data_IF_862198816617
#
_entry.id   IF_862198816617
#
_cell.length_a   1.000
_cell.length_b   1.000
_cell.length_c   1.000
_cell.angle_alpha   90.00
_cell.angle_beta   90.00
_cell.angle_gamma   90.00
#
_symmetry.space_group_name_H-M   'P 1'
#
loop_
_entity.id
_entity.type
_entity.pdbx_description
1 polymer ?
#
# COMPACT_ATOMS: atom_id res chain seq x y z
N UNK A 1 7.70 11.23 -24.07
CA UNK A 1 7.01 11.96 -22.83
C UNK A 1 6.75 11.17 -21.71
N UNK A 2 7.40 11.17 -20.48
CA UNK A 2 7.51 10.31 -19.30
C UNK A 2 6.13 10.03 -18.81
N UNK A 3 5.92 9.66 -18.75
CA UNK A 3 4.38 9.02 -17.54
C UNK A 3 4.73 8.73 -16.30
N UNK A 4 4.38 10.65 -15.51
CA UNK A 4 5.45 10.72 -14.41
C UNK A 4 4.35 10.12 -13.48
N UNK A 5 4.37 9.10 -12.64
CA UNK A 5 3.21 8.51 -11.74
C UNK A 5 3.27 9.29 -10.61
N UNK A 6 2.41 10.61 -10.31
CA UNK A 6 2.70 11.04 -8.80
C UNK A 6 2.70 10.32 -7.85
N UNK A 7 3.45 10.11 -6.80
CA UNK A 7 3.81 9.52 -5.65
C UNK A 7 3.51 7.82 -6.24
N UNK A 8 3.40 7.11 -7.27
CA UNK A 8 3.99 5.96 -7.61
C UNK A 8 2.35 5.22 -7.78
N UNK A 9 1.28 6.29 -7.32
CA UNK A 9 0.02 5.70 -7.57
C UNK A 9 -0.68 4.76 -8.40
N UNK A 10 -1.09 3.33 -8.31
CA UNK A 10 -1.55 2.70 -9.45
C UNK A 10 -3.50 2.38 -9.05
N UNK A 11 -4.46 3.14 -9.47
CA UNK A 11 -5.45 3.91 -8.85
C UNK A 11 -6.09 2.64 -9.03
N UNK A 12 -6.31 2.07 -9.95
CA UNK A 12 -6.95 0.88 -10.49
C UNK A 12 -6.41 -0.47 -9.32
N UNK A 13 -5.29 -0.74 -9.67
CA UNK A 13 -4.18 -1.65 -8.74
C UNK A 13 -5.03 -1.67 -7.42
N UNK A 14 -4.34 -0.66 -6.87
CA UNK A 14 -5.16 -0.51 -5.46
C UNK A 14 -6.41 -0.35 -5.18
N UNK A 15 -7.14 -0.25 -5.91
CA UNK A 15 -8.60 -0.30 -5.56
C UNK A 15 -9.18 -1.73 -5.84
N UNK A 16 -8.58 -2.63 -6.97
CA UNK A 16 -8.64 -3.67 -7.16
C UNK A 16 -8.87 -4.90 -5.78
N UNK A 17 -6.94 -4.55 -5.32
CA UNK A 17 -6.75 -4.65 -3.77
C UNK A 17 -7.65 -4.48 -2.62
N UNK A 18 -8.19 -3.38 -2.67
CA UNK A 18 -8.67 -3.08 -1.78
C UNK A 18 -10.40 -3.88 -2.05
N UNK A 19 -10.76 -4.07 -2.92
CA UNK A 19 -12.41 -4.53 -3.48
C UNK A 19 -12.05 -6.18 -2.86
N UNK A 20 -11.04 -6.36 -3.68
CA UNK A 20 -10.69 -7.88 -3.02
C UNK A 20 -9.89 -8.38 -1.66
N UNK A 21 -9.80 -7.63 -0.92
CA UNK A 21 -9.28 -7.55 0.76
C UNK A 21 -7.91 -8.48 0.12
N UNK A 22 -7.10 -8.02 -1.06
CA UNK A 22 -5.37 -7.93 -1.09
C UNK A 22 -4.59 -7.07 -0.39
N UNK A 23 -3.33 -7.56 0.62
CA UNK A 23 -2.66 -6.47 0.91
C UNK A 23 -1.71 -6.20 -0.18
N UNK A 24 -1.73 -4.76 0.14
CA UNK A 24 -0.49 -3.90 -0.91
C UNK A 24 0.28 -3.00 -0.27
N UNK A 25 1.55 -2.97 -0.18
CA UNK A 25 2.50 -1.64 -0.07
C UNK A 25 2.89 -1.28 -1.79
N UNK A 26 2.79 0.35 -1.60
CA UNK A 26 3.10 1.13 -2.15
C UNK A 26 4.49 1.84 -1.66
N UNK A 27 5.33 1.85 -1.87
CA UNK A 27 6.54 3.26 -2.20
C UNK A 27 6.81 4.07 -2.96
N UNK A 28 6.74 5.28 -2.37
CA UNK A 28 7.38 6.03 -3.89
C UNK A 28 8.29 7.12 -3.33
N UNK A 29 9.38 7.75 -3.68
CA UNK A 29 10.66 8.30 -3.79
C UNK A 29 9.35 9.96 -3.56
N UNK A 30 10.42 10.84 -3.28
CA UNK A 30 9.25 12.10 -2.82
C UNK A 30 10.42 13.36 -3.82
N UNK A 31 10.02 14.14 -4.33
CA UNK A 31 10.29 15.21 -5.26
C UNK A 31 10.05 16.92 -4.08
N UNK A 32 11.85 17.00 -4.14
CA UNK A 32 12.17 18.28 -2.97
C UNK A 32 11.27 19.32 -3.66
N UNK A 33 10.61 19.80 -2.55
CA UNK A 33 9.27 20.95 -2.93
C UNK A 33 7.86 20.51 -3.50
N UNK A 34 7.76 19.38 -3.56
CA UNK A 34 6.23 19.23 -3.84
C UNK A 34 5.46 17.55 -3.22
N UNK A 35 6.28 16.77 -3.06
CA UNK A 35 5.76 15.91 -1.80
C UNK A 35 6.77 14.63 -1.63
N UNK A 36 6.75 14.80 0.09
CA UNK A 36 7.81 13.65 0.61
C UNK A 36 7.60 12.31 -0.20
N UNK A 37 8.53 11.69 0.44
CA UNK A 37 8.79 10.21 0.17
C UNK A 37 7.96 9.76 1.15
N UNK A 38 7.02 8.92 0.65
CA UNK A 38 5.75 7.70 1.21
C UNK A 38 5.89 6.19 1.41
N UNK A 39 5.50 5.78 2.05
CA UNK A 39 4.93 4.35 2.21
C UNK A 39 3.86 4.35 2.81
N UNK A 40 3.40 3.27 1.13
CA UNK A 40 1.63 3.08 2.04
C UNK A 40 1.58 1.25 2.03
N UNK A 41 0.76 1.08 3.05
CA UNK A 41 0.35 -0.35 2.98
C UNK A 41 -1.34 -0.22 3.97
N UNK A 42 -1.92 -1.09 2.91
CA UNK A 42 -2.78 -1.75 3.02
C UNK A 42 -2.99 -3.52 3.59
N UNK A 43 -3.73 -3.39 4.45
CA UNK A 43 -3.72 -5.15 4.92
C UNK A 43 -4.73 -5.77 5.46
N UNK A 44 -5.82 -5.41 3.86
CA UNK A 44 -6.59 -6.02 3.00
C UNK A 44 -7.86 -5.73 3.93
N UNK A 45 -7.81 -4.60 4.89
CA UNK A 45 -9.27 -3.91 5.29
C UNK A 45 -8.93 -2.67 5.82
N UNK A 46 -9.82 -2.20 6.25
CA UNK A 46 -10.16 -1.03 6.68
C UNK A 46 -9.02 0.22 5.59
N UNK A 47 -8.49 1.50 6.17
CA UNK A 47 -8.10 2.83 5.11
C UNK A 47 -6.49 2.46 4.79
N UNK A 48 -5.95 2.17 3.62
CA UNK A 48 -4.29 2.30 3.76
C UNK A 48 -3.62 3.52 4.56
N UNK A 49 -3.00 2.71 5.21
CA UNK A 49 -1.49 3.74 6.45
C UNK A 49 -0.51 4.10 5.42
N UNK A 50 -1.01 5.70 5.98
CA UNK A 50 0.97 6.39 5.03
C UNK A 50 1.92 6.59 6.47
N UNK A 51 3.21 6.36 6.10
CA UNK A 51 4.27 6.68 6.04
C UNK A 51 5.54 7.54 5.38
N UNK A 52 6.21 8.19 6.38
CA UNK A 52 6.42 9.10 6.04
C UNK A 52 8.35 8.08 5.68
N UNK A 53 8.78 8.57 4.96
CA UNK A 53 10.20 7.75 4.70
C UNK A 53 10.89 8.99 4.00
N UNK A 54 12.63 8.22 4.42
CA UNK A 54 13.59 9.00 3.45
C UNK A 54 13.80 8.64 1.96
N UNK A 55 14.34 8.66 1.04
CA UNK A 55 14.57 8.34 -0.21
C UNK A 55 14.93 6.78 -0.42
N UNK A 56 15.18 6.23 0.65
CA UNK A 56 16.01 5.00 0.88
C UNK A 56 14.95 3.89 1.95
N UNK A 57 13.64 4.41 1.45
CA UNK A 57 12.38 3.59 2.20
C UNK A 57 12.67 3.67 3.86
N UNK A 58 13.02 4.22 4.41
CA UNK A 58 13.58 4.60 6.17
C UNK A 58 12.27 5.17 6.64
N UNK A 59 11.90 4.54 7.42
CA UNK A 59 10.49 5.72 7.83
C UNK A 59 11.25 6.94 9.27
N UNK A 60 10.67 7.61 8.77
CA UNK A 60 10.56 9.03 9.30
C UNK A 60 9.33 9.29 10.43
N UNK A 61 10.05 9.50 11.54
CA UNK A 61 8.62 9.76 12.57
C UNK A 61 9.36 11.44 12.66
N UNK A 62 7.91 12.50 12.90
CA UNK A 62 8.49 13.68 13.58
C UNK A 62 9.01 13.98 15.13
N UNK A 63 9.15 14.84 15.42
CA UNK A 63 9.05 15.33 17.46
C UNK A 63 8.01 14.59 17.78
N UNK A 64 6.77 15.66 17.09
CA UNK A 64 5.13 15.10 17.61
C UNK A 64 4.79 13.82 17.21
N UNK A 65 5.07 12.89 16.85
CA UNK A 65 4.19 12.00 16.42
C UNK A 65 5.32 11.17 17.37
N UNK A 66 6.54 11.26 17.99
CA UNK A 66 7.08 10.76 18.63
C UNK A 66 6.52 10.70 20.04
N UNK A 67 6.10 12.11 20.54
CA UNK A 67 5.74 12.39 21.90
C UNK A 67 4.17 11.77 21.80
N UNK A 68 3.61 11.64 20.45
CA UNK A 68 2.10 11.05 20.48
C UNK A 68 2.02 9.75 20.61
N UNK A 69 2.86 9.06 20.74
CA UNK A 69 3.13 7.51 20.48
C UNK A 69 3.87 7.52 22.27
N UNK A 70 4.62 8.12 22.62
CA UNK A 70 4.70 7.87 24.76
C UNK A 70 5.34 7.08 24.75
N UNK A 71 5.95 6.13 23.70
CA UNK A 71 6.83 5.27 24.70
C UNK A 71 7.67 4.45 23.42
N UNK A 72 9.06 4.17 23.55
CA UNK A 72 9.63 3.52 22.30
C UNK A 72 9.46 2.48 22.27
N UNK A 73 8.26 1.69 22.36
CA UNK A 73 7.33 0.24 22.53
C UNK A 73 6.67 0.24 21.51
N UNK A 74 5.74 1.93 21.73
CA UNK A 74 5.20 2.06 20.70
C UNK A 74 5.78 2.92 19.40
N UNK A 75 6.88 3.14 19.39
CA UNK A 75 7.67 3.28 18.29
C UNK A 75 8.23 2.46 17.83
N UNK A 76 8.85 1.45 18.20
CA UNK A 76 8.97 0.00 17.31
C UNK A 76 8.06 -0.62 16.75
N UNK A 77 6.66 -0.43 17.57
CA UNK A 77 5.54 -1.42 17.10
C UNK A 77 4.98 -0.69 16.01
N UNK A 78 5.11 0.58 15.18
CA UNK A 78 4.63 1.67 14.42
C UNK A 78 5.73 1.66 13.42
N UNK A 79 7.30 1.48 13.51
CA UNK A 79 8.17 0.63 13.08
C UNK A 79 7.90 -0.45 11.81
N UNK A 80 7.81 -1.80 12.92
CA UNK A 80 7.86 -2.90 12.44
C UNK A 80 5.88 -2.94 11.38
N UNK A 81 5.61 -1.88 11.62
CA UNK A 81 3.77 -1.88 10.44
C UNK A 81 4.17 -1.22 9.54
N UNK A 82 5.37 -0.17 9.78
CA UNK A 82 5.41 0.50 8.65
C UNK A 82 6.95 -0.49 7.39
N UNK A 83 7.28 -1.20 8.71
CA UNK A 83 8.40 -2.11 7.52
C UNK A 83 7.44 -3.84 7.07
N UNK A 84 6.51 -4.18 7.15
CA UNK A 84 5.70 -5.27 6.44
C UNK A 84 5.59 -4.81 4.77
N UNK A 85 5.84 -6.38 4.65
CA UNK A 85 5.86 -6.67 3.11
C UNK A 85 4.55 -7.52 2.98
N UNK A 86 3.76 -7.48 1.78
CA UNK A 86 2.10 -7.99 1.46
C UNK A 86 2.88 -9.75 1.73
N UNK A 87 2.14 -10.79 2.49
CA UNK A 87 2.49 -11.69 2.04
C UNK A 87 1.80 -12.44 0.57
N UNK A 88 2.66 -13.57 0.85
CA UNK A 88 2.20 -13.87 -0.54
C UNK A 88 1.16 -14.32 -1.27
N UNK A 89 0.67 -13.58 -2.60
CA UNK A 89 -0.02 -14.11 -3.58
C UNK A 89 -0.44 -15.35 -3.76
N UNK A 90 -1.80 -15.84 -3.15
CA UNK A 90 -1.83 -17.21 -3.55
C UNK A 90 -2.96 -17.55 -4.06
N UNK A 91 -3.29 -18.00 -5.13
CA UNK A 91 -4.42 -17.90 -6.31
C UNK A 91 -5.00 -19.52 -5.79
N UNK A 92 -5.73 -19.63 -5.22
CA UNK A 92 -7.37 -20.90 -5.20
C UNK A 92 -8.04 -21.07 -6.39
N UNK A 93 -7.58 -22.47 -6.78
CA UNK A 93 -8.28 -22.89 -8.13
C UNK A 93 -10.06 -23.14 -6.95
N UNK A 94 -10.79 -22.26 -7.33
CA UNK A 94 -12.24 -22.69 -7.37
C UNK A 94 -12.88 -22.67 -8.83
N UNK A 95 -13.01 -23.83 -8.80
CA UNK A 95 -13.74 -24.37 -10.21
C UNK A 95 -15.16 -23.30 -10.03
N UNK A 96 -15.36 -22.94 -10.89
CA UNK A 96 -16.45 -22.34 -11.17
C UNK A 96 -17.81 -23.22 -10.76
N UNK A 97 -18.04 -22.66 -9.91
CA UNK A 97 -20.12 -23.53 -9.75
C UNK A 97 -20.76 -22.81 -11.06
N UNK A 98 -21.06 -23.38 -12.69
CA UNK A 98 -21.35 -23.50 -13.88
C UNK A 98 -22.31 -22.59 -13.62
N UNK A 99 -22.40 -21.24 -13.32
CA UNK A 99 -23.45 -20.06 -13.35
C UNK A 99 -23.20 -19.19 -13.56
N UNK A 100 -21.91 -18.33 -14.74
CA UNK A 100 -22.62 -17.09 -15.04
C UNK A 100 -20.86 -17.23 -15.72
N UNK A 101 -20.89 -17.32 -17.71
CA UNK A 101 -19.92 -17.31 -18.61
C UNK A 101 -20.88 -17.47 -19.82
N UNK A 102 -21.59 -16.10 -19.33
CA UNK A 102 -21.79 -15.38 -21.15
C UNK A 102 -20.79 -14.32 -21.38
N UNK A 103 -19.76 -15.02 -22.42
CA UNK A 103 -18.87 -14.17 -23.05
C UNK A 103 -19.86 -13.41 -24.30
N UNK A 104 -20.16 -12.73 -24.25
CA UNK A 104 -20.91 -12.11 -25.46
C UNK A 104 -19.44 -11.35 -26.77
N UNK A 105 -19.34 -12.52 -27.74
CA UNK A 105 -18.51 -12.36 -28.44
C UNK A 105 -19.01 -11.57 -29.18
N UNK A 106 -18.14 -10.33 -29.64
CA UNK A 106 -17.73 -8.81 -30.38
C UNK A 106 -17.44 -10.02 -31.57
N UNK A 107 -18.29 -10.21 -32.89
CA UNK A 107 -17.92 -10.06 -34.29
C UNK A 107 -17.86 -8.80 -34.82
#
# INVERSE_FOLDING_TARGET
MDHEVANGCFEKIEESCRRLGLHYVRWADGFGGSFPSVRVIYRGHGEPQNFLTTQDDQQIFSIERIRELGSIAAIEAEYRLARMNPPPLVLVDKEPTDEAMTETVHG
#
